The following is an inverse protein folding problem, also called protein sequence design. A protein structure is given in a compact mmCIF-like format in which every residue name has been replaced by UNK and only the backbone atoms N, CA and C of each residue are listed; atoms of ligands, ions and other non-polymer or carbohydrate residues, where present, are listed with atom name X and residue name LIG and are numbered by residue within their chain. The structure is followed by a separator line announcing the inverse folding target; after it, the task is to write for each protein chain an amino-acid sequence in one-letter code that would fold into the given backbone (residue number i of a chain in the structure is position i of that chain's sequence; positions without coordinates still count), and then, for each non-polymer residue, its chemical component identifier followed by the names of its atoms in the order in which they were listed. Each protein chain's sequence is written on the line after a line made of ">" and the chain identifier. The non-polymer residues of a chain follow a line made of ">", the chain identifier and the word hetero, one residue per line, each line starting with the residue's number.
data_IF_525819478594
#
_entry.id   IF_525819478594
#
_cell.length_a   1.000
_cell.length_b   1.000
_cell.length_c   1.000
_cell.angle_alpha   90.00
_cell.angle_beta   90.00
_cell.angle_gamma   90.00
#
_symmetry.space_group_name_H-M   'P 1'
#
loop_
_entity.id
_entity.type
_entity.pdbx_description
1 polymer ?
#
# COMPACT_ATOMS: atom_id res chain seq x y z
N UNK A 1 49.49 13.80 -11.43
CA UNK A 1 47.91 13.87 -12.10
C UNK A 1 47.29 12.81 -10.63
N UNK A 2 46.61 13.87 -9.92
CA UNK A 2 46.09 13.75 -8.65
C UNK A 2 44.67 13.80 -9.44
N UNK A 3 44.17 12.16 -8.80
CA UNK A 3 42.62 12.54 -9.45
C UNK A 3 41.66 12.56 -8.10
N UNK A 4 40.91 13.86 -7.96
CA UNK A 4 40.20 14.00 -6.59
C UNK A 4 38.91 13.59 -7.46
N UNK A 5 38.75 12.62 -7.45
CA UNK A 5 37.42 12.01 -7.49
C UNK A 5 36.37 12.76 -6.09
N UNK A 6 35.88 13.68 -6.17
CA UNK A 6 34.32 13.93 -5.25
C UNK A 6 33.49 12.77 -5.64
N UNK A 7 33.41 11.51 -4.13
CA UNK A 7 32.38 10.69 -4.16
C UNK A 7 31.40 11.77 -4.28
N UNK A 8 30.15 11.43 -5.30
CA UNK A 8 28.80 12.23 -4.70
C UNK A 8 28.13 11.40 -3.97
N UNK A 9 27.93 11.63 -2.47
CA UNK A 9 26.85 11.20 -1.53
C UNK A 9 25.80 11.21 -2.18
N UNK A 10 25.15 9.84 -2.50
CA UNK A 10 24.14 9.45 -2.83
C UNK A 10 22.99 10.70 -1.60
N UNK A 11 21.87 11.89 -2.54
CA UNK A 11 21.01 12.49 -1.58
C UNK A 11 20.05 11.51 -0.68
N UNK A 12 20.05 12.11 0.85
CA UNK A 12 19.41 11.39 1.76
C UNK A 12 17.92 11.05 1.33
N UNK A 13 17.71 10.03 1.25
CA UNK A 13 15.79 9.77 1.33
C UNK A 13 15.22 10.67 2.69
N UNK A 14 14.53 11.89 2.57
CA UNK A 14 13.56 12.42 3.37
C UNK A 14 12.55 11.24 3.47
N UNK A 15 11.53 11.21 4.80
CA UNK A 15 10.23 10.97 4.66
C UNK A 15 8.98 12.02 5.04
N UNK A 16 8.36 12.21 4.59
CA UNK A 16 6.51 12.85 5.62
C UNK A 16 5.84 11.66 6.09
N UNK A 17 5.60 11.93 7.10
CA UNK A 17 4.76 11.15 7.31
C UNK A 17 3.24 11.51 7.65
N UNK A 18 2.33 10.44 7.62
CA UNK A 18 0.74 10.60 7.70
C UNK A 18 0.39 9.78 8.81
N UNK A 19 -0.08 10.16 10.04
CA UNK A 19 -0.42 9.61 10.95
C UNK A 19 -2.10 9.35 10.90
N UNK A 20 -2.76 8.53 10.26
CA UNK A 20 -4.24 8.28 10.56
C UNK A 20 -5.03 8.11 12.17
N UNK A 21 -5.34 9.01 12.74
CA UNK A 21 -5.32 8.98 14.04
C UNK A 21 -6.36 8.44 14.45
N UNK A 22 -6.47 7.93 15.83
CA UNK A 22 -7.43 7.05 16.68
C UNK A 22 -9.07 7.56 16.38
N UNK A 23 -9.77 7.15 15.94
CA UNK A 23 -11.03 7.36 15.89
C UNK A 23 -11.12 8.43 14.36
N UNK A 24 -10.41 8.50 13.44
CA UNK A 24 -10.51 8.88 12.03
C UNK A 24 -11.10 7.39 11.18
N UNK A 25 -11.09 6.21 11.97
CA UNK A 25 -11.47 5.28 11.15
C UNK A 25 -12.47 4.49 12.05
N UNK A 26 -13.62 3.79 11.72
CA UNK A 26 -14.75 3.40 12.17
C UNK A 26 -14.75 1.90 12.28
N UNK A 27 -14.65 0.83 13.16
CA UNK A 27 -14.53 -0.27 13.68
C UNK A 27 -16.23 -0.46 12.97
N UNK A 28 -17.07 -0.20 13.40
CA UNK A 28 -18.53 -0.55 13.68
C UNK A 28 -19.38 0.91 12.59
N UNK A 29 -20.83 0.55 12.22
CA UNK A 29 -21.71 1.76 11.03
C UNK A 29 -21.94 0.94 9.66
N UNK A 30 -23.24 1.63 9.62
CA UNK A 30 -23.77 1.83 8.55
C UNK A 30 -22.54 1.73 7.49
N UNK A 31 -22.33 3.23 7.37
CA UNK A 31 -21.24 3.45 6.07
C UNK A 31 -19.92 3.28 6.43
N UNK A 32 -19.08 2.67 7.71
CA UNK A 32 -18.08 2.45 8.17
C UNK A 32 -17.00 2.01 7.09
N UNK A 33 -17.33 0.82 6.30
CA UNK A 33 -16.35 0.95 5.59
C UNK A 33 -16.34 1.44 3.86
N UNK A 34 -17.29 2.34 3.80
CA UNK A 34 -16.97 3.80 2.78
C UNK A 34 -16.40 4.42 3.22
N UNK A 35 -16.63 5.27 4.64
CA UNK A 35 -15.75 6.27 5.09
C UNK A 35 -14.55 5.93 5.68
N UNK A 36 -14.14 4.55 6.08
CA UNK A 36 -12.88 4.21 5.82
C UNK A 36 -11.95 4.19 4.46
N UNK A 37 -12.44 3.78 3.59
CA UNK A 37 -11.88 3.71 1.79
C UNK A 37 -11.81 5.58 1.89
N UNK A 38 -12.33 6.53 2.40
CA UNK A 38 -11.93 7.79 2.10
C UNK A 38 -11.03 8.85 3.02
N UNK A 39 -10.94 7.88 4.13
CA UNK A 39 -10.08 8.27 4.79
C UNK A 39 -8.29 7.45 4.69
N UNK A 40 -8.71 6.52 4.20
CA UNK A 40 -7.30 5.75 3.70
C UNK A 40 -6.76 6.34 2.17
N UNK A 41 -7.63 6.77 1.33
CA UNK A 41 -7.62 6.90 0.15
C UNK A 41 -6.91 8.21 -0.15
N UNK A 42 -7.99 9.25 0.84
CA UNK A 42 -7.28 10.67 1.29
C UNK A 42 -5.66 10.16 1.39
N UNK A 43 -5.43 9.65 2.11
CA UNK A 43 -3.68 9.31 2.11
C UNK A 43 -3.09 9.15 1.58
N UNK A 44 -3.47 8.01 0.74
CA UNK A 44 -2.55 7.96 -0.27
C UNK A 44 -2.97 8.68 -1.44
N UNK A 45 -3.85 9.88 -1.71
CA UNK A 45 -3.57 10.32 -2.73
C UNK A 45 -2.96 11.64 -2.43
N UNK A 46 -2.84 12.29 -0.94
CA UNK A 46 -1.78 12.92 -0.86
C UNK A 46 -0.19 12.72 -0.85
N UNK A 47 -0.40 11.55 -0.41
CA UNK A 47 1.31 10.92 -1.30
C UNK A 47 1.58 10.55 -2.98
N UNK A 48 0.40 10.36 -3.35
CA UNK A 48 0.78 10.50 -5.00
C UNK A 48 0.79 11.94 -5.23
N UNK A 49 0.10 12.61 -4.69
CA UNK A 49 0.34 14.45 -5.15
C UNK A 49 1.80 15.25 -4.65
N UNK A 50 2.33 14.59 -3.12
CA UNK A 50 2.91 15.75 -2.72
C UNK A 50 4.72 14.50 -2.98
N UNK A 51 4.80 13.17 -2.91
CA UNK A 51 5.62 12.17 -2.66
C UNK A 51 6.83 12.03 -4.14
N UNK A 52 8.34 12.23 -3.63
CA UNK A 52 9.14 12.24 -5.06
C UNK A 52 10.01 11.03 -4.42
N UNK A 53 10.65 10.74 -4.96
CA UNK A 53 12.18 9.65 -4.52
C UNK A 53 12.69 9.83 -3.56
N UNK A 54 12.83 11.54 -3.05
CA UNK A 54 13.66 11.50 -2.02
C UNK A 54 13.32 12.23 -1.22
N UNK A 55 11.99 12.28 -1.39
CA UNK A 55 11.25 12.75 -0.16
C UNK A 55 9.55 11.93 -0.21
N UNK A 56 9.21 10.78 0.51
CA UNK A 56 8.78 9.60 0.69
C UNK A 56 7.78 9.47 1.46
N UNK A 57 6.76 9.41 1.18
CA UNK A 57 5.38 9.28 2.45
C UNK A 57 5.74 7.97 3.04
N UNK A 58 5.65 7.84 4.51
CA UNK A 58 5.27 6.99 5.54
C UNK A 58 3.56 6.89 6.15
N UNK A 59 2.72 6.19 5.82
CA UNK A 59 1.35 5.95 6.03
C UNK A 59 0.82 5.35 7.34
N UNK A 60 0.91 6.08 8.48
CA UNK A 60 0.74 5.11 9.45
C UNK A 60 -1.09 4.54 10.32
N UNK A 61 -1.21 3.42 10.37
CA UNK A 61 -2.71 3.21 10.34
C UNK A 61 -2.79 2.65 12.25
N UNK A 62 -3.68 3.12 13.02
CA UNK A 62 -4.10 2.98 14.23
C UNK A 62 -4.38 1.58 14.66
N UNK A 63 -4.72 0.95 15.28
CA UNK A 63 -5.17 -0.39 16.13
C UNK A 63 -6.31 -0.28 15.90
N UNK A 64 -7.05 -1.70 15.61
CA UNK A 64 -8.38 -2.01 15.03
C UNK A 64 -8.85 -2.95 14.07
N UNK A 65 -10.22 -3.04 13.88
CA UNK A 65 -10.90 -3.58 12.35
C UNK A 65 -11.39 -3.02 11.90
N UNK A 66 -11.12 -2.35 10.65
CA UNK A 66 -11.63 -1.67 9.43
C UNK A 66 -11.89 -2.09 8.43
N UNK A 67 -13.18 -2.30 7.72
CA UNK A 67 -13.73 -2.75 7.15
C UNK A 67 -13.94 -1.50 5.78
N UNK A 68 -13.76 -2.14 4.33
CA UNK A 68 -13.44 -1.63 3.73
C UNK A 68 -14.52 -2.09 2.01
N UNK A 69 -14.89 -1.15 1.21
CA UNK A 69 -16.05 -1.80 0.52
C UNK A 69 -15.41 -1.43 -0.69
N UNK A 70 -14.38 -1.43 -0.99
CA UNK A 70 -13.66 -1.28 -2.12
C UNK A 70 -12.08 -0.83 -2.48
N UNK A 71 -11.39 -1.67 -3.95
CA UNK A 71 -9.76 -1.81 -3.26
C UNK A 71 -9.39 -0.23 -3.27
N UNK A 72 -8.18 -0.06 -2.34
CA UNK A 72 -7.58 0.81 -1.96
C UNK A 72 -6.53 0.96 -3.06
N UNK A 73 -6.06 2.20 -3.42
CA UNK A 73 -5.05 2.19 -4.59
C UNK A 73 -4.10 2.71 -4.33
N UNK A 74 -2.57 2.52 -3.64
CA UNK A 74 -1.36 2.77 -3.32
C UNK A 74 -0.41 3.10 -4.42
N UNK A 75 0.44 4.40 -4.47
CA UNK A 75 1.24 5.47 -5.68
C UNK A 75 2.71 5.09 -4.80
N UNK A 76 3.42 5.09 -6.22
CA UNK A 76 4.66 5.44 -5.55
C UNK A 76 5.16 6.09 -4.91
N UNK A 77 6.38 5.75 -4.25
CA UNK A 77 7.13 6.65 -2.85
C UNK A 77 6.05 6.27 -1.61
N UNK A 78 5.55 5.60 -1.30
CA UNK A 78 4.19 5.07 -0.37
C UNK A 78 4.64 4.39 0.03
N UNK A 79 5.16 4.38 1.62
CA UNK A 79 4.92 3.05 2.31
C UNK A 79 3.78 3.06 3.48
N UNK A 80 3.61 1.78 3.64
CA UNK A 80 2.06 1.38 5.13
C UNK A 80 2.89 0.79 5.85
N UNK A 81 2.43 1.34 7.12
CA UNK A 81 3.30 0.66 8.22
C UNK A 81 1.61 0.63 8.98
N UNK A 82 1.23 -0.88 9.52
CA UNK A 82 0.24 -0.98 10.70
C UNK A 82 0.53 -2.02 11.71
N UNK A 83 -0.06 -1.55 12.76
CA UNK A 83 0.25 -1.89 13.71
C UNK A 83 -0.23 -4.09 13.73
N UNK A 84 0.68 -4.67 14.51
CA UNK A 84 0.50 -6.13 14.66
C UNK A 84 -1.53 -6.20 14.82
N UNK A 85 -2.18 -5.52 15.74
CA UNK A 85 -3.61 -5.61 16.03
C UNK A 85 -4.71 -4.59 15.08
N UNK A 86 -3.78 -4.11 14.09
CA UNK A 86 -4.47 -3.23 12.82
C UNK A 86 -4.78 -4.43 11.68
N UNK A 87 -6.64 -4.66 11.41
CA UNK A 87 -7.07 -5.31 10.59
C UNK A 87 -7.87 -5.15 9.63
N UNK A 88 -7.15 -5.00 8.49
CA UNK A 88 -8.07 -4.41 7.21
C UNK A 88 -9.05 -5.78 6.60
N UNK A 89 -10.51 -5.34 6.44
CA UNK A 89 -11.55 -6.46 6.28
C UNK A 89 -11.68 -6.41 5.24
N UNK A 90 -12.28 -7.42 3.65
CA UNK A 90 -12.52 -6.95 3.04
C UNK A 90 -14.01 -7.10 2.24
N UNK A 91 -14.80 -5.61 2.46
CA UNK A 91 -16.65 -6.35 2.34
C UNK A 91 -17.13 -5.64 1.11
N UNK A 92 -15.93 -5.46 -0.05
CA UNK A 92 -16.35 -5.33 -1.65
C UNK A 92 -16.52 -6.38 -2.30
N UNK A 93 -17.92 -6.26 -3.37
CA UNK A 93 -17.82 -7.32 -3.81
C UNK A 93 -17.06 -8.14 -4.33
N UNK A 94 -17.43 -9.44 -5.10
CA UNK A 94 -16.23 -10.49 -5.13
C UNK A 94 -15.70 -9.85 -6.41
N UNK A 95 -14.12 -10.43 -5.86
CA UNK A 95 -12.97 -10.12 -7.36
C UNK A 95 -12.49 -8.88 -6.54
N UNK A 96 -12.85 -8.06 -5.79
CA UNK A 96 -11.69 -7.10 -5.46
C UNK A 96 -10.57 -7.40 -4.15
N UNK A 97 -9.73 -7.17 -4.75
CA UNK A 97 -8.66 -6.53 -3.73
C UNK A 97 -8.50 -6.00 -2.47
N UNK A 98 -7.71 -5.78 -1.47
CA UNK A 98 -7.95 -4.63 -0.54
C UNK A 98 -7.31 -3.37 -1.22
N UNK A 99 -5.97 -3.76 -1.54
CA UNK A 99 -4.94 -3.01 -2.08
C UNK A 99 -4.29 -3.23 -3.40
N UNK A 100 -4.12 -2.30 -4.18
CA UNK A 100 -3.21 -2.62 -5.41
C UNK A 100 -2.37 -1.06 -5.94
N UNK A 101 -1.77 -1.53 -6.33
CA UNK A 101 -0.82 -0.21 -7.42
C UNK A 101 -1.66 0.52 -8.16
N UNK A 102 -2.16 1.37 -8.09
CA UNK A 102 -2.64 2.74 -8.87
C UNK A 102 -3.93 2.31 -9.48
N UNK A 103 -4.42 2.50 -10.58
CA UNK A 103 -5.62 2.94 -10.63
C UNK A 103 -6.05 1.99 -11.72
N UNK A 104 -5.07 1.74 -12.45
CA UNK A 104 -5.13 0.92 -14.31
C UNK A 104 -5.86 1.39 -14.81
N UNK A 105 -5.35 2.95 -14.45
CA UNK A 105 -5.87 3.74 -15.71
C UNK A 105 -4.98 4.07 -16.76
N UNK A 106 -3.73 3.53 -16.26
CA UNK A 106 -2.44 4.08 -17.52
C UNK A 106 -1.96 2.86 -17.58
N UNK A 107 -1.62 2.68 -19.14
CA UNK A 107 -0.87 1.80 -19.54
C UNK A 107 0.37 1.58 -19.54
N UNK A 108 1.03 1.06 -18.60
CA UNK A 108 2.41 0.80 -18.10
C UNK A 108 3.62 -0.12 -18.83
N UNK A 109 4.50 -0.54 -19.49
CA UNK A 109 5.26 -1.54 -19.84
C UNK A 109 6.69 -1.46 -19.35
N UNK A 110 6.69 -3.20 -19.12
CA UNK A 110 7.82 -4.05 -18.06
C UNK A 110 7.25 -3.36 -16.46
N UNK A 111 8.44 -2.21 -16.20
CA UNK A 111 8.46 -1.72 -15.02
C UNK A 111 8.77 -0.27 -14.55
N UNK A 112 8.27 0.11 -15.08
CA UNK A 112 7.91 1.84 -15.30
C UNK A 112 6.99 2.11 -14.58
N UNK A 113 5.87 1.47 -14.21
CA UNK A 113 4.53 2.20 -13.78
C UNK A 113 4.70 2.94 -12.41
N UNK A 114 4.99 1.96 -11.10
CA UNK A 114 5.47 1.74 -9.66
C UNK A 114 6.36 1.93 -9.19
N UNK A 115 6.90 2.59 -8.05
CA UNK A 115 8.31 2.31 -7.46
C UNK A 115 8.10 2.83 -5.97
N UNK A 116 9.22 2.30 -5.44
CA UNK A 116 9.40 2.44 -3.65
C UNK A 116 7.83 1.99 -3.19
N UNK A 117 7.36 1.47 -3.04
CA UNK A 117 6.57 0.65 -2.20
C UNK A 117 6.76 -0.33 -1.27
N UNK A 118 6.08 0.25 -0.07
CA UNK A 118 6.69 -0.77 1.35
C UNK A 118 4.94 -1.22 1.96
N UNK A 119 5.01 -2.07 2.22
CA UNK A 119 3.78 -2.35 3.09
C UNK A 119 4.59 -2.96 4.23
N UNK A 120 4.20 -2.85 5.77
CA UNK A 120 5.19 -3.42 6.47
C UNK A 120 3.87 -3.48 7.63
N UNK A 121 3.37 -4.71 8.22
CA UNK A 121 2.18 -5.44 9.12
C UNK A 121 0.76 -5.35 9.17
N UNK A 122 0.13 -5.76 9.85
CA UNK A 122 -1.27 -5.71 9.84
C UNK A 122 -1.86 -6.68 9.39
N UNK A 123 -3.20 -7.23 9.52
CA UNK A 123 -3.81 -8.51 9.36
C UNK A 123 -4.58 -8.01 7.87
N UNK A 124 -4.70 -9.08 6.96
CA UNK A 124 -5.33 -8.58 5.95
C UNK A 124 -6.71 -9.65 5.79
N UNK A 125 -8.05 -9.85 6.02
CA UNK A 125 -9.03 -10.13 5.83
C UNK A 125 -9.70 -10.20 4.42
N UNK A 126 -9.76 -11.25 3.70
CA UNK A 126 -9.84 -11.43 2.77
C UNK A 126 -11.95 -11.97 2.26
N UNK A 127 -12.26 -12.48 3.41
CA UNK A 127 -13.70 -12.50 3.88
C UNK A 127 -13.85 -13.76 2.65
N UNK A 128 -13.22 -13.83 1.51
CA UNK A 128 -12.94 -15.31 0.81
C UNK A 128 -14.14 -14.39 -0.08
N UNK A 129 -13.53 -13.35 -0.85
CA UNK A 129 -13.43 -12.29 -1.25
C UNK A 129 -13.61 -12.75 -2.80
N UNK A 130 -12.98 -14.09 -3.18
CA UNK A 130 -12.16 -14.53 -4.58
C UNK A 130 -11.50 -14.00 -5.37
N UNK A 131 -10.49 -12.76 -4.75
CA UNK A 131 -9.52 -12.17 -5.02
C UNK A 131 -8.45 -12.38 -4.01
N UNK A 132 -7.22 -11.71 -4.54
CA UNK A 132 -6.11 -11.74 -3.98
C UNK A 132 -5.94 -10.61 -3.25
N UNK A 133 -5.00 -10.64 -1.87
CA UNK A 133 -5.16 -9.12 -0.96
C UNK A 133 -4.50 -8.23 -1.30
N UNK A 134 -3.39 -8.38 -2.21
CA UNK A 134 -2.72 -7.48 -2.65
C UNK A 134 -2.26 -7.62 -4.15
N UNK A 135 -2.29 -6.59 -4.68
CA UNK A 135 -1.73 -6.68 -6.54
C UNK A 135 -1.24 -5.81 -6.97
N UNK A 136 0.24 -5.90 -7.23
CA UNK A 136 1.16 -5.40 -7.50
C UNK A 136 1.54 -5.34 -9.33
N UNK A 137 1.41 -4.45 -10.19
CA UNK A 137 1.70 -4.61 -11.35
C UNK A 137 2.68 -3.42 -11.69
N UNK A 138 3.76 -3.87 -12.66
CA UNK A 138 4.88 -2.65 -13.47
C UNK A 138 5.81 -1.97 -12.31
N UNK A 139 5.50 -2.33 -11.50
CA UNK A 139 6.70 -1.73 -10.60
C UNK A 139 8.22 -2.50 -10.10
N UNK A 140 8.76 -1.54 -9.44
CA UNK A 140 10.49 -1.15 -9.18
C UNK A 140 10.29 -1.09 -7.59
N UNK A 141 11.43 -2.04 -6.86
CA UNK A 141 11.54 -1.90 -5.72
C UNK A 141 9.51 -1.70 -4.69
N UNK A 142 9.65 -3.22 -4.81
CA UNK A 142 8.79 -3.39 -4.05
C UNK A 142 8.83 -4.47 -2.57
N UNK A 143 8.60 -3.63 -1.53
CA UNK A 143 8.66 -4.50 0.04
C UNK A 143 7.38 -4.75 0.59
N UNK A 144 7.23 -5.92 0.81
CA UNK A 144 6.12 -7.05 1.67
C UNK A 144 6.95 -7.21 2.86
N UNK A 145 6.10 -6.91 3.96
CA UNK A 145 6.94 -7.94 4.82
C UNK A 145 5.49 -7.77 6.46
N UNK A 146 6.16 -8.59 7.43
CA UNK A 146 4.97 -8.72 8.52
C UNK A 146 3.47 -8.65 8.43
N UNK A 147 3.36 -9.35 7.39
CA UNK A 147 1.76 -9.26 6.92
C UNK A 147 1.09 -10.47 7.09
N UNK A 148 -0.27 -10.67 7.57
CA UNK A 148 -0.39 -11.59 8.01
C UNK A 148 -2.02 -11.60 7.25
N UNK A 149 -2.01 -12.52 5.98
CA UNK A 149 -3.27 -12.40 5.22
C UNK A 149 -3.77 -13.77 5.36
N UNK A 150 -5.10 -13.40 5.66
CA UNK A 150 -6.35 -14.74 5.69
C UNK A 150 -7.46 -14.71 4.57
N UNK A 151 -8.47 -15.66 5.19
CA UNK A 151 -9.57 -16.21 4.35
C UNK A 151 -9.60 -15.54 3.01
N UNK A 152 -8.27 -16.54 2.08
CA UNK A 152 -8.44 -16.59 0.84
C UNK A 152 -9.23 -17.61 0.00
N UNK A 153 -9.98 -17.23 -0.84
CA UNK A 153 -10.36 -18.09 -1.68
C UNK A 153 -10.31 -18.24 -3.19
N UNK A 154 -9.72 -19.37 -3.69
CA UNK A 154 -9.44 -19.50 -5.06
C UNK A 154 -8.76 -18.58 -5.98
N UNK A 155 -7.42 -18.12 -5.14
CA UNK A 155 -6.93 -17.06 -5.47
C UNK A 155 -5.32 -16.79 -4.90
N UNK A 156 -4.45 -16.37 -5.39
CA UNK A 156 -3.34 -16.05 -4.85
C UNK A 156 -3.17 -14.95 -3.11
N UNK A 157 -2.23 -14.72 -2.34
CA UNK A 157 -2.14 -14.16 -1.43
C UNK A 157 -1.63 -12.80 -1.70
N UNK A 158 -0.43 -12.94 -2.72
CA UNK A 158 0.23 -11.36 -3.49
C UNK A 158 0.21 -11.93 -4.56
N UNK A 159 -0.42 -10.92 -5.89
CA UNK A 159 0.07 -10.75 -7.24
C UNK A 159 1.02 -9.69 -6.99
N UNK A 160 2.11 -10.56 -8.11
CA UNK A 160 3.06 -9.47 -8.26
C UNK A 160 3.71 -9.84 -9.71
N UNK A 161 3.65 -9.36 -10.64
CA UNK A 161 3.66 -8.99 -11.61
C UNK A 161 4.42 -7.89 -12.87
N UNK A 162 5.32 -8.25 -13.18
CA UNK A 162 6.04 -7.65 -13.92
C UNK A 162 6.71 -6.71 -12.58
N UNK A 163 7.34 -7.33 -11.64
CA UNK A 163 8.13 -6.48 -10.02
C UNK A 163 9.72 -6.76 -10.48
N UNK A 164 10.46 -5.40 -10.62
CA UNK A 164 11.85 -5.77 -10.83
C UNK A 164 12.36 -5.30 -8.49
N UNK A 165 13.03 -6.33 -8.50
CA UNK A 165 13.37 -6.20 -7.46
C UNK A 165 12.06 -6.07 -6.07
N UNK A 166 11.77 -7.10 -5.78
CA UNK A 166 10.53 -7.58 -4.30
C UNK A 166 11.20 -8.00 -3.50
N UNK A 167 10.75 -7.90 -2.34
CA UNK A 167 11.53 -7.93 -0.86
C UNK A 167 9.90 -8.30 -0.64
N UNK A 168 10.02 -10.00 -0.27
CA UNK A 168 8.62 -10.71 0.79
C UNK A 168 9.24 -11.04 2.11
#
# INVERSE_FOLDING_TARGET
>A
FSLTGTAAFAAEIKYSDIVIGDGELSETGENAASDNVKVIQAAFDEAKNKARDKNRYRIYFPKGEYHINTTLNIFSNTELYLDEKTTLVQDAPKGQNIVKAGDFSQKHILYNGFRNIKIDGGKWDMQFNGSCAMRFGHCTNLSIRNVNITNIMDAHHIEAAAVDTLSI
#
